data_IF_834004898195
#
_entry.id   IF_834004898195
#
_cell.length_a   1.000
_cell.length_b   1.000
_cell.length_c   1.000
_cell.angle_alpha   90.00
_cell.angle_beta   90.00
_cell.angle_gamma   90.00
#
_symmetry.space_group_name_H-M   'P 1'
#
loop_
_entity.id
_entity.type
_entity.pdbx_description
1 polymer ?
#
# COMPACT_ATOMS: atom_id res chain seq x y z
N UNK A 1 -3.40 -8.10 5.73
CA UNK A 1 -3.12 -6.80 6.13
C UNK A 1 -2.57 -5.72 5.37
N UNK A 2 -2.49 -4.62 5.49
CA UNK A 2 -1.79 -3.22 4.68
C UNK A 2 -1.18 -2.74 5.37
N UNK A 3 0.06 -1.99 5.27
CA UNK A 3 1.07 -0.99 6.20
C UNK A 3 1.56 -0.26 5.11
N UNK A 4 1.99 1.04 5.86
CA UNK A 4 2.58 1.85 4.84
C UNK A 4 4.09 1.68 5.48
N UNK A 5 5.92 1.41 4.64
CA UNK A 5 6.94 1.25 5.42
C UNK A 5 7.90 1.78 4.76
N UNK A 6 9.38 2.04 5.71
CA UNK A 6 10.74 3.04 4.85
C UNK A 6 10.95 2.04 4.41
N UNK A 7 10.92 1.22 3.87
CA UNK A 7 11.30 -0.33 3.27
C UNK A 7 10.53 -1.06 3.33
N UNK A 8 10.55 -2.71 2.14
CA UNK A 8 9.99 -3.75 2.31
C UNK A 8 10.34 -4.37 3.66
N UNK A 9 10.81 -4.10 4.43
CA UNK A 9 11.17 -4.86 5.77
C UNK A 9 11.34 -3.82 7.22
N UNK A 10 10.88 -2.70 7.00
CA UNK A 10 12.02 -1.68 7.62
C UNK A 10 10.88 -1.24 8.42
N UNK A 11 10.67 0.08 8.94
CA UNK A 11 9.59 0.39 10.19
C UNK A 11 8.72 1.48 9.18
N UNK A 12 7.31 0.82 10.24
CA UNK A 12 5.96 1.72 9.87
C UNK A 12 6.32 2.84 9.80
N UNK A 13 6.14 4.25 8.59
CA UNK A 13 5.70 5.20 8.11
C UNK A 13 5.33 6.12 9.60
N UNK A 14 5.71 6.99 10.31
CA UNK A 14 4.97 7.97 11.13
C UNK A 14 4.62 9.15 10.45
N UNK A 15 5.95 9.85 9.69
CA UNK A 15 5.89 10.97 8.84
C UNK A 15 6.65 10.96 7.81
N UNK A 16 6.55 11.56 6.58
CA UNK A 16 7.21 11.45 5.69
C UNK A 16 7.60 13.08 5.21
N UNK A 17 8.44 13.55 4.50
CA UNK A 17 8.49 14.40 3.61
C UNK A 17 8.15 14.46 2.41
N UNK A 18 7.94 15.35 1.54
CA UNK A 18 7.76 15.83 -0.40
C UNK A 18 9.20 14.75 -0.60
N UNK A 19 9.08 14.06 -1.36
CA UNK A 19 10.04 13.16 -2.37
C UNK A 19 10.71 11.97 -1.47
N UNK A 20 10.14 11.89 -0.43
CA UNK A 20 10.64 10.08 0.31
C UNK A 20 10.14 9.21 -0.27
N UNK A 21 10.55 8.22 -0.58
CA UNK A 21 10.24 7.26 -1.45
C UNK A 21 9.31 6.13 -0.09
N UNK A 22 8.58 5.60 0.03
CA UNK A 22 7.88 4.73 0.57
C UNK A 22 7.13 3.65 0.16
N UNK A 23 7.02 2.51 0.92
CA UNK A 23 6.86 1.08 0.40
C UNK A 23 5.25 0.79 0.89
N UNK A 24 4.37 0.59 0.02
CA UNK A 24 3.11 0.04 0.33
C UNK A 24 3.22 -1.24 0.69
N UNK A 25 2.61 -2.31 1.63
CA UNK A 25 3.20 -3.54 1.58
C UNK A 25 1.61 -4.25 1.84
N UNK A 26 1.49 -5.11 1.25
CA UNK A 26 0.46 -5.91 1.84
C UNK A 26 1.02 -7.16 2.56
N UNK A 27 0.02 -7.95 2.74
CA UNK A 27 0.46 -9.21 3.57
C UNK A 27 -0.74 -10.05 3.19
N UNK A 28 -0.83 -11.53 2.68
CA UNK A 28 -1.79 -11.92 2.90
C UNK A 28 -1.58 -13.27 3.31
N UNK A 29 -2.82 -14.05 4.17
CA UNK A 29 -2.44 -14.33 5.48
C UNK A 29 -1.97 -16.13 4.94
N UNK A 30 -1.16 -16.44 5.75
CA UNK A 30 -0.40 -17.69 5.37
C UNK A 30 -1.16 -18.62 5.00
N UNK A 31 -2.41 -19.52 5.89
CA UNK A 31 -3.38 -20.57 5.01
C UNK A 31 -3.81 -19.96 4.04
N UNK A 32 -4.20 -18.52 4.06
CA UNK A 32 -4.98 -18.22 2.28
C UNK A 32 -3.91 -18.30 1.16
N UNK A 33 -2.83 -17.65 1.90
CA UNK A 33 -1.57 -17.44 0.93
C UNK A 33 -1.29 -18.98 0.27
N UNK A 34 -1.18 -20.24 0.66
CA UNK A 34 -1.26 -21.21 -0.16
C UNK A 34 -1.74 -21.41 -1.30
N UNK A 35 -3.01 -21.33 -1.26
CA UNK A 35 -4.03 -21.67 -2.28
C UNK A 35 -4.44 -20.07 -3.08
N UNK A 36 -4.02 -19.21 -2.13
CA UNK A 36 -4.96 -17.73 -3.11
C UNK A 36 -3.47 -16.62 -2.92
N UNK A 37 -3.26 -15.98 -4.26
CA UNK A 37 -2.57 -15.19 -4.59
C UNK A 37 -3.58 -13.90 -4.52
N UNK A 38 -2.95 -12.37 -4.27
CA UNK A 38 -3.31 -11.36 -3.78
C UNK A 38 -3.01 -10.47 -5.33
N UNK A 39 -4.42 -9.96 -5.71
CA UNK A 39 -4.30 -8.84 -6.74
C UNK A 39 -3.77 -7.49 -6.36
N UNK A 40 -3.39 -6.37 -6.68
CA UNK A 40 -3.83 -4.93 -6.15
C UNK A 40 -4.43 -4.86 -7.56
N UNK A 41 -5.46 -4.48 -7.08
CA UNK A 41 -6.57 -3.73 -8.77
C UNK A 41 -6.60 -2.33 -8.55
N UNK A 42 -6.49 -1.94 -7.70
CA UNK A 42 -6.55 -0.27 -7.54
C UNK A 42 -6.03 0.15 -5.88
N UNK A 43 -5.58 1.15 -6.14
CA UNK A 43 -4.98 1.89 -4.93
C UNK A 43 -5.15 3.61 -5.32
N UNK A 44 -5.56 3.84 -4.67
CA UNK A 44 -5.62 5.86 -4.57
C UNK A 44 -5.42 6.44 -3.25
N UNK A 45 -4.96 7.48 -3.42
CA UNK A 45 -4.80 8.74 -1.91
C UNK A 45 -5.72 9.41 -1.95
N UNK A 46 -6.32 9.66 -0.73
CA UNK A 46 -7.53 10.65 -0.31
C UNK A 46 -6.91 11.51 0.02
N UNK A 47 -7.56 12.93 -0.05
CA UNK A 47 -7.09 13.94 0.63
C UNK A 47 -7.86 14.20 2.27
N UNK A 48 -8.78 13.84 1.80
CA UNK A 48 -10.21 13.51 3.44
C UNK A 48 -10.83 14.74 2.32
N UNK A 49 -10.31 15.43 1.55
CA UNK A 49 -12.10 16.53 1.36
C UNK A 49 -12.74 15.81 -0.47
N UNK A 50 -12.48 14.29 -0.67
CA UNK A 50 -13.08 14.13 -1.69
C UNK A 50 -12.29 14.01 -2.95
N UNK A 51 -11.15 14.50 -2.79
CA UNK A 51 -10.13 14.17 -4.04
C UNK A 51 -9.29 13.02 -4.13
N UNK A 52 -9.46 12.02 -4.53
CA UNK A 52 -8.45 10.80 -5.29
C UNK A 52 -7.54 11.30 -6.43
N UNK A 53 -6.42 10.59 -5.92
CA UNK A 53 -5.72 10.63 -6.59
C UNK A 53 -4.83 9.18 -7.10
N UNK A 54 -5.31 8.28 -8.39
CA UNK A 54 -4.99 7.35 -8.67
C UNK A 54 -2.86 6.82 -8.44
N UNK A 55 -2.94 5.84 -7.64
CA UNK A 55 -1.48 5.28 -7.63
C UNK A 55 -1.12 3.93 -8.10
N UNK A 56 -2.24 3.11 -8.30
CA UNK A 56 -2.79 2.16 -9.02
C UNK A 56 -3.82 2.21 -9.76
N UNK A 57 -4.25 1.94 -10.88
CA UNK A 57 -5.13 1.90 -11.69
C UNK A 57 -5.19 0.86 -12.62
N UNK A 58 -6.52 -0.36 -12.83
CA UNK A 58 -7.00 -1.06 -13.73
C UNK A 58 -7.16 -0.75 -15.13
N UNK A 59 -7.26 0.63 -15.44
CA UNK A 59 -7.69 0.98 -16.88
C UNK A 59 -6.29 0.63 -17.51
#
# INVERSE_FOLDING_TARGET
MYEIRESRNGPLVKFAHIGDHVWHVWHCDLESGIIYGMLIHSCYVDDGQGKHVPIVDNK
#
